data_IF_998222641383
#
_entry.id   IF_998222641383
#
_cell.length_a   1.000
_cell.length_b   1.000
_cell.length_c   1.000
_cell.angle_alpha   90.00
_cell.angle_beta   90.00
_cell.angle_gamma   90.00
#
_symmetry.space_group_name_H-M   'P 1'
#
loop_
_entity.id
_entity.type
_entity.pdbx_description
1 polymer ?
#
# COMPACT_ATOMS: atom_id res chain seq x y z
N UNK A 1 -15.27 -13.11 -1.31
CA UNK A 1 -15.72 -13.53 -0.27
C UNK A 1 -16.68 -14.81 -1.35
N UNK A 2 -16.36 -15.54 -2.62
CA UNK A 2 -17.14 -16.21 -3.13
C UNK A 2 -16.39 -17.71 -2.61
N UNK A 3 -14.99 -17.73 -1.74
CA UNK A 3 -14.60 -18.94 -1.29
C UNK A 3 -13.69 -19.46 -2.71
N UNK A 4 -13.64 -19.03 -3.50
CA UNK A 4 -12.82 -19.50 -5.16
C UNK A 4 -11.21 -19.77 -4.87
N UNK A 5 -10.88 -18.86 -3.72
CA UNK A 5 -9.39 -18.54 -3.90
C UNK A 5 -8.87 -18.35 -2.30
N UNK A 6 -7.74 -19.33 -2.34
CA UNK A 6 -7.24 -19.65 -0.66
C UNK A 6 -6.48 -18.41 0.16
N UNK A 7 -5.95 -17.40 -1.51
CA UNK A 7 -4.84 -16.51 -0.73
C UNK A 7 -5.24 -14.92 -1.78
N UNK A 8 -5.23 -13.92 -1.19
CA UNK A 8 -5.42 -12.93 -2.09
C UNK A 8 -3.81 -11.83 -1.74
N UNK A 9 -3.37 -11.29 -2.37
CA UNK A 9 -2.48 -11.14 -2.35
C UNK A 9 -2.57 -9.00 -2.18
N UNK A 10 -2.68 -7.84 -1.43
CA UNK A 10 -3.43 -6.50 -1.39
C UNK A 10 -2.43 -5.71 -0.83
N UNK A 11 -3.30 -4.45 -0.17
CA UNK A 11 -3.17 -3.43 0.15
C UNK A 11 -3.13 -3.76 1.62
N UNK A 12 -2.69 -3.23 2.68
CA UNK A 12 -3.12 -3.32 4.35
C UNK A 12 -4.59 -2.71 4.33
N UNK A 13 -4.74 -1.47 3.26
CA UNK A 13 -5.95 -0.63 3.19
C UNK A 13 -7.03 -1.60 2.79
N UNK A 14 -6.80 -2.18 2.26
CA UNK A 14 -8.25 -3.37 1.69
C UNK A 14 -8.66 -4.37 3.27
N UNK A 15 -8.09 -4.59 3.79
CA UNK A 15 -8.76 -5.42 5.02
C UNK A 15 -10.24 -5.12 5.32
N UNK A 16 -10.37 -3.79 5.56
CA UNK A 16 -11.87 -3.47 5.55
C UNK A 16 -12.89 -3.88 4.60
N UNK A 17 -12.03 -3.81 3.14
CA UNK A 17 -13.26 -4.05 2.61
C UNK A 17 -13.35 -6.20 2.34
N UNK A 18 -12.16 -6.52 2.71
CA UNK A 18 -12.42 -7.83 2.94
C UNK A 18 -13.28 -8.68 3.99
N UNK A 19 -13.32 -7.77 5.14
CA UNK A 19 -13.85 -8.13 6.47
C UNK A 19 -15.58 -8.26 5.88
N UNK A 20 -15.63 -6.85 5.34
CA UNK A 20 -17.00 -6.44 5.08
C UNK A 20 -17.34 -7.64 3.83
N UNK A 21 -16.64 -8.02 3.16
CA UNK A 21 -17.21 -9.07 1.98
C UNK A 21 -17.48 -10.36 2.24
N UNK A 22 -16.80 -10.52 3.35
CA UNK A 22 -16.66 -12.08 4.29
C UNK A 22 -17.36 -12.25 4.97
N UNK A 23 -17.63 -11.32 5.75
CA UNK A 23 -19.04 -11.13 6.55
C UNK A 23 -18.30 -12.61 7.93
N UNK A 24 -19.64 -13.25 8.26
CA UNK A 24 -19.83 -14.49 8.82
C UNK A 24 -19.90 -15.92 7.85
N UNK A 25 -19.35 -15.70 6.68
CA UNK A 25 -19.00 -17.10 5.81
C UNK A 25 -18.24 -17.48 6.53
N UNK A 26 -16.84 -17.23 5.99
CA UNK A 26 -15.97 -17.84 6.99
C UNK A 26 -14.70 -17.09 7.35
N UNK A 27 -13.78 -17.59 8.52
CA UNK A 27 -12.56 -17.42 8.75
C UNK A 27 -11.34 -16.78 8.09
N UNK A 28 -11.01 -15.98 7.92
CA UNK A 28 -9.40 -15.28 7.08
C UNK A 28 -8.80 -14.84 8.66
N UNK A 29 -7.70 -14.65 7.93
CA UNK A 29 -6.52 -14.34 8.80
C UNK A 29 -5.43 -13.54 8.08
N UNK A 30 -4.86 -12.71 8.40
CA UNK A 30 -3.50 -11.45 7.70
C UNK A 30 -2.22 -12.21 8.06
N UNK A 31 -1.53 -12.41 6.98
CA UNK A 31 -0.12 -12.51 7.12
C UNK A 31 0.63 -11.44 5.98
N UNK A 32 1.98 -10.97 6.76
CA UNK A 32 3.17 -10.24 5.71
C UNK A 32 3.12 -11.03 4.35
N UNK A 33 3.39 -9.90 3.77
CA UNK A 33 3.63 -10.48 2.20
C UNK A 33 5.19 -11.48 2.39
N UNK A 34 4.64 -12.52 1.38
CA UNK A 34 6.79 -13.32 1.45
C UNK A 34 7.56 -12.19 1.15
N UNK A 35 8.98 -12.38 1.30
CA UNK A 35 9.69 -11.45 0.70
C UNK A 35 10.36 -10.79 2.50
N UNK A 36 11.62 -10.37 1.95
CA UNK A 36 12.05 -9.29 2.59
C UNK A 36 11.58 -7.40 2.59
N UNK A 37 11.43 -7.33 1.79
CA UNK A 37 11.23 -6.07 0.99
C UNK A 37 9.32 -5.74 0.71
N UNK A 38 9.11 -4.41 1.02
CA UNK A 38 7.67 -4.38 1.31
C UNK A 38 7.32 -2.66 0.53
N UNK A 39 6.56 -2.93 -0.48
CA UNK A 39 6.52 -1.26 -0.50
C UNK A 39 5.79 -0.50 0.20
N UNK A 40 6.46 0.70 0.88
CA UNK A 40 5.36 1.83 0.80
C UNK A 40 4.63 2.61 -0.09
N UNK A 41 3.47 2.46 0.56
CA UNK A 41 2.21 3.17 -0.43
C UNK A 41 1.27 4.41 0.33
N UNK A 42 1.50 5.44 0.18
CA UNK A 42 0.39 5.87 1.05
C UNK A 42 -0.01 7.57 0.23
N UNK A 43 -1.29 7.59 0.67
CA UNK A 43 -1.57 9.42 0.24
C UNK A 43 -0.74 10.10 1.31
N UNK A 44 0.06 11.08 0.29
CA UNK A 44 0.66 12.55 0.74
C UNK A 44 -0.13 13.71 0.88
N UNK A 45 0.39 14.41 2.06
CA UNK A 45 -0.59 15.67 1.98
C UNK A 45 0.65 17.15 1.94
N UNK A 46 -0.06 18.02 0.98
CA UNK A 46 1.63 18.88 0.83
C UNK A 46 0.56 20.78 1.18
N UNK A 47 0.92 21.60 0.96
CA UNK A 47 1.01 22.76 1.36
C UNK A 47 1.26 23.87 0.42
N UNK A 48 0.27 24.36 -0.19
CA UNK A 48 0.66 25.08 -1.71
C UNK A 48 1.64 26.21 -1.39
N UNK A 49 2.83 26.60 -1.77
CA UNK A 49 3.63 27.33 -1.66
C UNK A 49 3.15 28.78 -2.22
N UNK A 50 2.04 29.05 -3.00
CA UNK A 50 1.80 30.27 -2.71
C UNK A 50 0.20 30.44 -2.42
N UNK A 51 0.20 29.91 -0.92
CA UNK A 51 -1.07 30.21 0.12
C UNK A 51 -0.14 31.42 1.13
N UNK A 52 -1.35 32.12 1.27
CA UNK A 52 -0.64 32.77 2.23
C UNK A 52 -0.62 32.72 3.73
N UNK A 53 0.65 33.58 4.74
CA UNK A 53 0.76 33.33 5.75
C UNK A 53 -0.77 32.58 6.70
N UNK A 54 -1.48 33.65 6.71
CA UNK A 54 -3.02 32.56 7.25
C UNK A 54 -3.35 31.31 6.73
N UNK A 55 -3.47 31.22 5.74
CA UNK A 55 -3.75 29.75 5.26
C UNK A 55 -2.55 28.74 5.25
N UNK A 56 -1.45 29.23 5.42
CA UNK A 56 -0.10 28.47 5.70
C UNK A 56 -0.04 27.66 7.28
N UNK A 57 -0.69 28.73 7.82
CA UNK A 57 -0.83 28.69 9.61
C UNK A 57 -2.00 27.07 9.48
N UNK A 58 -3.10 27.61 9.00
CA UNK A 58 -4.21 26.95 9.13
C UNK A 58 -4.32 25.21 8.68
N UNK A 59 -3.70 25.15 7.59
CA UNK A 59 -2.73 24.38 6.96
C UNK A 59 -1.89 23.26 7.61
N UNK A 60 -0.96 24.07 8.08
CA UNK A 60 0.05 23.07 9.26
C UNK A 60 -0.69 22.63 10.35
N UNK A 61 -1.48 23.50 11.11
CA UNK A 61 -2.42 22.90 12.27
C UNK A 61 -3.33 21.79 11.79
N UNK A 62 -3.76 21.55 10.48
CA UNK A 62 -4.68 20.59 10.41
C UNK A 62 -3.88 19.57 10.09
N UNK A 63 -2.43 19.41 9.48
CA UNK A 63 -1.51 18.61 8.95
C UNK A 63 -1.31 17.82 10.41
N UNK A 64 -0.77 18.93 12.00
CA UNK A 64 -0.81 18.74 12.96
C UNK A 64 -1.38 17.60 13.36
N UNK A 65 -2.81 17.78 13.04
CA UNK A 65 -3.92 17.58 13.37
C UNK A 65 -3.83 15.76 13.05
N UNK A 66 -3.81 15.73 11.61
CA UNK A 66 -3.91 14.56 10.84
C UNK A 66 -3.17 13.61 11.26
N UNK A 67 -1.93 13.97 12.07
CA UNK A 67 -0.81 13.35 11.96
C UNK A 67 -0.35 12.96 14.08
N UNK A 68 -1.67 13.76 14.71
CA UNK A 68 -1.78 13.39 16.22
C UNK A 68 -2.58 11.82 16.11
N UNK A 69 -1.61 11.74 17.29
CA UNK A 69 -1.82 10.48 17.99
C UNK A 69 -3.69 10.10 17.96
N UNK A 70 -4.37 10.51 18.55
CA UNK A 70 -5.53 10.44 18.01
C UNK A 70 -6.62 10.26 16.84
N UNK A 71 -6.23 11.05 16.16
CA UNK A 71 -6.21 11.16 14.39
C UNK A 71 -5.66 10.07 13.74
N UNK A 72 -4.73 9.57 14.34
CA UNK A 72 -4.18 8.67 13.55
C UNK A 72 -4.35 7.06 13.74
N UNK A 73 -4.89 6.84 15.14
CA UNK A 73 -5.31 5.85 15.57
C UNK A 73 -6.93 5.87 15.39
N UNK A 74 -7.73 6.29 15.11
CA UNK A 74 -8.98 6.57 14.58
C UNK A 74 -8.88 6.35 13.26
N UNK A 75 -8.45 6.93 12.39
CA UNK A 75 -7.90 6.67 11.05
C UNK A 75 -7.75 5.01 10.50
N UNK A 76 -6.29 4.78 11.58
CA UNK A 76 -5.92 3.64 11.31
C UNK A 76 -7.08 2.55 11.74
N UNK A 77 -7.98 2.35 12.99
CA UNK A 77 -8.72 1.41 13.17
C UNK A 77 -10.46 1.90 12.02
N UNK A 78 -10.64 2.30 11.66
CA UNK A 78 -11.34 2.80 10.11
C UNK A 78 -11.23 2.45 9.28
N UNK A 79 -9.94 2.36 8.90
CA UNK A 79 -9.20 2.48 7.25
C UNK A 79 -8.57 1.26 7.22
N UNK A 80 -7.70 0.49 7.92
CA UNK A 80 -6.66 -0.61 8.26
C UNK A 80 -5.36 0.16 7.69
N UNK A 81 -4.72 1.66 7.00
CA UNK A 81 -3.72 2.27 7.45
C UNK A 81 -2.77 2.48 8.31
N UNK A 82 -1.80 2.40 7.98
CA UNK A 82 -0.55 1.67 8.74
C UNK A 82 -0.37 3.51 9.72
N UNK A 83 -0.40 3.38 10.91
CA UNK A 83 0.15 5.06 10.92
C UNK A 83 1.40 5.58 11.21
N UNK A 84 1.64 6.68 10.72
CA UNK A 84 2.73 7.34 10.92
C UNK A 84 3.15 8.01 11.89
N UNK A 85 2.75 7.94 12.99
CA UNK A 85 3.16 8.49 14.06
C UNK A 85 3.57 7.23 15.12
N UNK A 86 4.87 7.20 15.33
CA UNK A 86 5.12 6.35 16.21
C UNK A 86 4.73 6.07 17.74
N UNK A 87 4.38 6.96 18.36
CA UNK A 87 3.36 7.00 19.44
C UNK A 87 2.38 6.56 19.16
N UNK A 88 1.45 5.87 17.93
CA UNK A 88 0.53 5.06 18.15
C UNK A 88 1.14 3.82 17.80
N UNK A 89 1.97 3.48 16.63
CA UNK A 89 2.56 2.27 16.08
C UNK A 89 2.86 1.65 17.25
N UNK A 90 3.80 2.33 18.62
CA UNK A 90 3.91 1.34 19.83
C UNK A 90 3.03 1.38 21.21
N UNK A 91 2.06 1.93 20.96
CA UNK A 91 0.82 2.08 21.74
C UNK A 91 0.14 0.89 22.14
N UNK A 92 -0.24 0.33 22.91
CA UNK A 92 -1.03 -0.81 23.31
C UNK A 92 -2.10 -0.39 22.92
N UNK A 93 -3.16 0.44 22.68
CA UNK A 93 -4.35 0.36 22.26
C UNK A 93 -4.50 0.01 20.51
N UNK A 94 -3.26 0.45 20.13
CA UNK A 94 -3.42 -0.13 18.32
C UNK A 94 -2.61 -1.72 18.18
N UNK A 95 -1.82 -2.50 19.63
CA UNK A 95 -1.32 -3.74 19.11
C UNK A 95 -2.58 -4.31 19.35
N UNK A 96 -3.14 -4.02 20.71
CA UNK A 96 -4.38 -4.53 20.85
C UNK A 96 -5.56 -4.45 20.15
N UNK A 97 -5.77 -4.10 19.22
CA UNK A 97 -6.92 -3.24 18.16
C UNK A 97 -7.63 -4.55 17.56
N UNK A 98 -8.42 -4.86 18.39
CA UNK A 98 -9.24 -6.17 17.64
C UNK A 98 -10.11 -5.90 15.98
N UNK A 99 -10.54 -4.43 15.72
CA UNK A 99 -11.04 -4.16 14.75
C UNK A 99 -10.66 -4.50 13.59
N UNK A 100 -8.94 -4.47 13.23
CA UNK A 100 -8.42 -5.18 12.07
C UNK A 100 -7.07 -6.25 12.67
N UNK A 101 -7.11 -7.06 11.92
CA UNK A 101 -6.04 -7.94 11.86
C UNK A 101 -4.52 -7.61 12.18
N UNK A 102 -4.61 -6.35 11.14
CA UNK A 102 -3.23 -5.81 10.45
C UNK A 102 -2.09 -5.21 11.78
N UNK A 103 -2.60 -4.56 12.94
CA UNK A 103 -1.35 -4.55 14.17
C UNK A 103 0.04 -5.14 14.68
N UNK A 104 -0.83 -6.99 14.83
CA UNK A 104 -0.31 -7.88 15.46
C UNK A 104 0.65 -8.10 14.11
N UNK A 105 0.53 -8.20 13.05
CA UNK A 105 1.00 -9.09 11.67
C UNK A 105 2.21 -8.41 11.01
N UNK A 106 1.64 -7.08 10.98
CA UNK A 106 2.57 -6.24 10.37
C UNK A 106 3.53 -5.89 10.75
N UNK A 107 4.04 -6.18 12.00
CA UNK A 107 5.57 -5.53 12.91
C UNK A 107 6.73 -5.77 12.13
N UNK A 108 6.90 -7.11 11.69
CA UNK A 108 7.84 -7.15 11.11
C UNK A 108 8.02 -6.50 9.76
N UNK A 109 6.80 -6.72 8.71
CA UNK A 109 6.92 -6.11 7.92
C UNK A 109 7.38 -4.58 7.29
N UNK A 110 6.57 -3.94 8.45
CA UNK A 110 7.56 -2.37 8.47
C UNK A 110 9.47 -2.17 8.52
N UNK A 111 9.86 -3.06 9.04
CA UNK A 111 11.19 -2.97 8.81
C UNK A 111 12.21 -2.32 7.65
N UNK A 112 11.32 -2.91 7.25
CA UNK A 112 12.21 -3.09 5.30
C UNK A 112 11.24 -2.56 4.06
N UNK A 113 10.50 -1.22 4.76
CA UNK A 113 10.03 -0.42 3.32
C UNK A 113 10.39 0.36 2.57
N UNK A 114 10.23 0.23 1.47
CA UNK A 114 11.08 1.49 0.55
C UNK A 114 9.64 1.90 -0.18
N UNK A 115 10.16 2.99 -0.61
CA UNK A 115 9.57 4.03 -1.61
C UNK A 115 9.57 4.12 -2.76
N UNK A 116 8.51 4.19 -3.98
CA UNK A 116 8.87 4.56 -5.21
C UNK A 116 9.44 5.55 -5.19
N UNK A 117 10.55 5.89 -6.54
CA UNK A 117 11.49 6.96 -6.41
C UNK A 117 10.33 7.84 -6.87
N UNK A 118 10.37 8.90 -6.26
CA UNK A 118 9.45 10.04 -7.17
C UNK A 118 10.84 10.79 -8.15
N UNK A 119 10.57 10.20 -9.24
CA UNK A 119 11.40 10.62 -10.26
C UNK A 119 10.46 10.88 -11.83
N UNK A 120 10.84 12.06 -12.74
CA UNK A 120 10.63 12.40 -14.34
C UNK A 120 10.18 10.62 -14.93
N UNK A 121 8.74 10.99 -15.21
CA UNK A 121 8.49 9.90 -15.67
C UNK A 121 8.11 8.30 -14.97
N UNK A 122 8.10 8.33 -13.63
CA UNK A 122 7.65 7.57 -12.83
C UNK A 122 6.51 6.69 -13.25
N UNK A 123 5.43 7.60 -13.20
CA UNK A 123 4.23 6.99 -13.10
C UNK A 123 3.92 6.43 -14.29
N UNK A 124 4.01 7.48 -15.73
CA UNK A 124 4.07 6.14 -16.61
C UNK A 124 5.08 5.06 -17.04
N UNK A 125 6.23 4.95 -16.25
CA UNK A 125 7.04 3.82 -16.25
C UNK A 125 6.15 2.90 -15.45
N UNK A 126 5.59 3.01 -14.32
CA UNK A 126 5.11 1.84 -14.04
C UNK A 126 3.76 1.70 -14.26
N UNK A 127 3.00 2.48 -14.89
CA UNK A 127 1.55 2.04 -15.21
C UNK A 127 2.01 1.21 -16.92
N UNK A 128 3.44 0.53 -16.90
CA UNK A 128 3.66 -0.53 -18.15
C UNK A 128 3.63 -1.63 -17.11
N UNK A 129 3.62 -1.84 -16.20
CA UNK A 129 3.44 -3.34 -15.28
C UNK A 129 2.80 -3.92 -15.70
N UNK A 130 1.60 -3.53 -15.19
CA UNK A 130 0.19 -4.31 -15.31
C UNK A 130 0.26 -4.90 -17.17
N UNK A 131 0.12 -3.83 -17.61
CA UNK A 131 0.02 -4.74 -19.24
C UNK A 131 1.92 -5.85 -19.28
N UNK A 132 2.97 -5.62 -18.84
CA UNK A 132 3.80 -6.41 -19.24
C UNK A 132 3.89 -7.64 -18.12
N UNK A 133 3.48 -7.79 -17.19
CA UNK A 133 2.77 -8.63 -16.17
C UNK A 133 1.43 -9.72 -17.02
N UNK A 134 0.08 -8.89 -17.16
CA UNK A 134 -0.58 -9.43 -18.23
C UNK A 134 -0.15 -10.63 -19.35
N UNK A 135 1.09 -10.34 -20.33
CA UNK A 135 1.38 -10.87 -21.33
C UNK A 135 2.68 -11.86 -20.81
N UNK A 136 3.51 -11.26 -19.52
CA UNK A 136 4.18 -12.84 -18.75
C UNK A 136 3.19 -13.83 -18.73
N UNK A 137 1.99 -13.63 -17.38
CA UNK A 137 1.23 -14.58 -17.48
C UNK A 137 0.51 -15.20 -18.23
N UNK A 138 0.41 -15.03 -19.42
CA UNK A 138 -0.90 -15.54 -20.66
C UNK A 138 0.41 -16.21 -20.92
N UNK A 139 1.53 -15.71 -21.41
CA UNK A 139 2.32 -16.56 -22.31
C UNK A 139 2.67 -17.87 -21.51
N UNK A 140 3.21 -18.22 -19.48
CA UNK A 140 3.05 -18.99 -19.07
C UNK A 140 2.04 -20.13 -19.28
N UNK A 141 0.52 -19.34 -18.99
CA UNK A 141 -0.59 -20.19 -19.47
C UNK A 141 -0.42 -21.11 -20.61
N UNK A 142 0.08 -20.25 -21.88
CA UNK A 142 -0.16 -21.23 -23.05
C UNK A 142 1.20 -21.68 -23.25
N UNK A 143 2.12 -21.60 -22.38
CA UNK A 143 3.55 -23.13 -23.06
C UNK A 143 4.23 -21.99 -24.33
N UNK A 144 4.33 -20.45 -23.53
CA UNK A 144 5.05 -19.74 -24.64
C UNK A 144 6.45 -19.39 -24.03
N UNK A 145 7.68 -19.10 -24.49
CA UNK A 145 8.47 -18.25 -24.04
C UNK A 145 8.59 -17.02 -22.74
N UNK A 146 8.80 -17.38 -21.50
CA UNK A 146 8.24 -16.71 -20.46
C UNK A 146 9.88 -15.23 -20.63
N UNK A 147 10.54 -15.85 -20.97
CA UNK A 147 11.42 -14.82 -20.94
C UNK A 147 11.66 -14.07 -21.87
N UNK A 148 11.42 -14.05 -22.98
CA UNK A 148 10.75 -13.55 -24.05
C UNK A 148 10.13 -12.20 -23.76
N UNK A 149 9.06 -12.43 -23.04
CA UNK A 149 8.04 -11.33 -22.56
C UNK A 149 8.87 -10.85 -21.34
N UNK A 150 9.53 -11.61 -20.23
CA UNK A 150 10.01 -10.40 -19.25
C UNK A 150 11.06 -9.74 -19.89
N UNK A 151 12.07 -10.02 -21.34
CA UNK A 151 12.98 -9.29 -22.10
C UNK A 151 12.24 -8.04 -22.40
N UNK A 152 11.06 -8.46 -23.45
CA UNK A 152 10.25 -7.45 -23.69
C UNK A 152 10.09 -6.14 -23.13
N UNK A 153 9.37 -7.23 -21.87
CA UNK A 153 8.43 -5.74 -20.90
C UNK A 153 9.69 -5.59 -20.03
N UNK A 154 10.63 -5.82 -19.71
CA UNK A 154 12.03 -4.75 -19.35
C UNK A 154 12.26 -4.23 -20.37
N UNK A 155 12.36 -3.64 -21.51
CA UNK A 155 13.01 -2.77 -22.47
C UNK A 155 11.75 -2.29 -22.68
N UNK A 156 10.73 -2.48 -23.18
CA UNK A 156 10.01 -1.13 -22.51
C UNK A 156 9.55 -0.35 -21.16
N UNK A 157 9.64 -0.94 -20.05
CA UNK A 157 9.49 -0.41 -18.94
C UNK A 157 10.98 0.89 -18.67
N UNK A 158 12.10 0.17 -19.62
CA UNK A 158 13.34 1.05 -19.12
C UNK A 158 13.13 2.46 -19.68
N UNK A 159 13.04 2.32 -21.50
CA UNK A 159 12.82 3.03 -22.34
C UNK A 159 11.18 4.23 -22.07
N UNK A 160 10.08 4.05 -21.49
CA UNK A 160 9.28 4.67 -20.84
C UNK A 160 9.82 5.73 -19.49
N UNK A 161 10.97 4.76 -18.93
CA UNK A 161 11.44 5.69 -17.76
C UNK A 161 12.39 6.88 -17.50
N UNK A 162 13.15 6.34 -19.19
CA UNK A 162 14.17 7.37 -19.95
C UNK A 162 13.60 8.64 -20.62
N UNK A 163 12.55 8.67 -20.78
CA UNK A 163 12.01 9.58 -21.43
C UNK A 163 11.81 10.66 -20.47
#
# INVERSE_FOLDING_TARGET
>A
ANEKVAMYIGTSAGEGYVKKAVGDKFTYDVAARPGKYTMQQGTDIYMFKKATGMQKSAAFKYMQFLTSKSAQLDWANATGYIPVNNAVVTSKEYKENTKTKLPAKLEGAMKYLYSVPVAKNSNAAYSQLDPIMAKILYAAKNGQNVNNQIKAGKAKFDATWKQ
#
